data_IF_500876596058
#
_entry.id   IF_500876596058
#
_cell.length_a   1.000
_cell.length_b   1.000
_cell.length_c   1.000
_cell.angle_alpha   90.00
_cell.angle_beta   90.00
_cell.angle_gamma   90.00
#
_symmetry.space_group_name_H-M   'P 1'
#
loop_
_entity.id
_entity.type
_entity.pdbx_description
1 polymer ?
#
# COMPACT_ATOMS: atom_id res chain seq x y z
N UNK A 1 1.90 -6.17 5.32
CA UNK A 1 1.91 -5.89 3.88
C UNK A 1 2.20 -4.75 3.44
N UNK A 2 2.59 -3.84 4.32
CA UNK A 2 3.37 -2.45 4.43
C UNK A 2 4.12 -2.68 4.91
N UNK A 3 5.62 -1.60 4.97
CA UNK A 3 7.32 -1.94 5.73
C UNK A 3 6.47 -1.22 6.61
N UNK A 4 7.40 -1.02 7.87
CA UNK A 4 7.93 0.27 8.22
C UNK A 4 8.39 1.53 7.58
N UNK A 5 9.07 0.96 6.30
CA UNK A 5 8.95 2.17 5.65
C UNK A 5 8.30 2.62 4.32
N UNK A 6 7.49 1.94 3.91
CA UNK A 6 5.80 2.02 3.63
C UNK A 6 5.16 3.19 4.15
N UNK A 7 5.48 2.89 5.32
CA UNK A 7 4.45 3.57 6.69
C UNK A 7 4.84 5.21 6.84
N UNK A 8 6.35 5.21 6.87
CA UNK A 8 7.35 6.22 7.54
C UNK A 8 6.64 7.07 5.78
N UNK A 9 6.92 6.69 4.44
CA UNK A 9 7.00 7.28 3.31
C UNK A 9 5.58 7.93 3.22
N UNK A 10 4.51 6.86 3.23
CA UNK A 10 3.27 7.32 2.92
C UNK A 10 2.92 8.57 4.13
N UNK A 11 3.02 8.64 5.82
CA UNK A 11 2.84 9.59 6.26
C UNK A 11 3.44 11.09 5.68
N UNK A 12 4.44 11.01 5.51
CA UNK A 12 4.83 12.69 4.41
C UNK A 12 3.95 13.15 3.55
N UNK A 13 3.28 11.79 2.86
CA UNK A 13 1.54 12.37 2.16
C UNK A 13 0.29 12.26 3.34
N UNK A 14 0.37 11.97 4.11
CA UNK A 14 -0.54 12.15 5.11
C UNK A 14 -1.44 11.02 5.23
N UNK A 15 -0.88 9.64 4.86
CA UNK A 15 -1.82 8.60 4.69
C UNK A 15 -0.71 7.52 5.61
N UNK A 16 -1.28 7.05 6.87
CA UNK A 16 -1.30 6.32 7.72
C UNK A 16 -1.38 5.11 6.99
N UNK A 17 -0.31 4.28 6.88
CA UNK A 17 -0.63 2.87 6.18
C UNK A 17 -0.30 1.49 7.47
N UNK A 18 -0.18 2.00 8.61
CA UNK A 18 -0.48 1.22 10.21
C UNK A 18 -1.67 1.09 10.56
N UNK A 19 -2.45 2.27 10.23
CA UNK A 19 -3.76 2.35 10.97
C UNK A 19 -4.46 2.04 9.68
N UNK A 20 -5.66 0.92 9.91
CA UNK A 20 -6.50 -0.03 8.88
C UNK A 20 -7.08 1.04 8.33
N UNK A 21 -8.27 1.98 9.25
CA UNK A 21 -9.32 2.77 8.82
C UNK A 21 -8.46 3.91 7.52
N UNK A 22 -7.18 4.39 7.83
CA UNK A 22 -6.62 5.36 7.12
C UNK A 22 -6.38 4.51 5.68
N UNK A 23 -5.75 3.13 5.65
CA UNK A 23 -5.52 2.24 4.61
C UNK A 23 -6.89 2.23 3.99
N UNK A 24 -8.26 1.90 4.40
CA UNK A 24 -9.38 1.70 3.64
C UNK A 24 -9.78 3.09 3.02
N UNK A 25 -9.22 3.80 3.77
CA UNK A 25 -10.13 5.67 3.31
C UNK A 25 -8.99 6.05 2.13
N UNK A 26 -8.20 5.44 1.98
CA UNK A 26 -6.85 5.54 0.70
C UNK A 26 -6.62 4.07 0.25
N UNK A 27 -7.58 3.72 0.57
CA UNK A 27 -7.12 2.04 -0.85
C UNK A 27 -7.22 2.33 -1.76
N UNK A 28 -7.92 3.27 -2.99
CA UNK A 28 -7.26 3.49 -4.35
C UNK A 28 -6.09 4.06 -4.69
N UNK A 29 -5.69 4.72 -3.60
CA UNK A 29 -4.68 6.13 -3.70
C UNK A 29 -3.06 4.69 -3.71
N UNK A 30 -3.44 3.86 -2.54
CA UNK A 30 -2.42 2.75 -2.13
C UNK A 30 -2.29 1.94 -3.34
N UNK A 31 -3.36 1.53 -3.96
CA UNK A 31 -3.45 0.41 -4.98
C UNK A 31 -2.80 0.91 -6.50
N UNK A 32 -3.53 2.71 -6.58
CA UNK A 32 -2.45 3.12 -8.15
C UNK A 32 -1.15 3.15 -7.69
N UNK A 33 -0.02 3.44 -6.49
CA UNK A 33 0.53 3.81 -6.27
C UNK A 33 1.48 2.24 -6.46
N UNK A 34 0.83 1.24 -5.85
CA UNK A 34 1.59 0.32 -5.73
C UNK A 34 1.71 -0.95 -7.07
N UNK A 35 0.89 -0.39 -7.67
CA UNK A 35 0.64 -0.90 -8.90
C UNK A 35 1.04 -0.80 -9.74
N UNK A 36 1.77 0.24 -9.78
CA UNK A 36 2.93 1.35 -10.72
C UNK A 36 4.23 0.74 -10.45
N UNK A 37 4.74 -0.13 -9.58
CA UNK A 37 5.57 -1.05 -9.20
C UNK A 37 6.68 0.37 -8.68
N UNK A 38 6.14 1.62 -8.44
CA UNK A 38 7.17 2.50 -7.37
C UNK A 38 7.49 2.35 -6.23
N UNK A 39 6.67 1.60 -5.56
CA UNK A 39 6.32 1.00 -4.04
C UNK A 39 6.84 -0.06 -3.16
N UNK A 40 7.60 -0.80 -2.44
CA UNK A 40 8.50 0.20 -2.40
C UNK A 40 9.49 1.15 -2.77
N UNK A 41 9.89 2.32 -2.14
CA UNK A 41 10.90 3.34 -3.50
C UNK A 41 12.11 2.27 -3.15
N UNK A 42 13.11 2.60 -4.35
CA UNK A 42 14.18 1.55 -4.59
C UNK A 42 15.19 2.12 -3.43
N UNK A 43 15.18 3.24 -2.95
CA UNK A 43 15.85 3.67 -1.74
C UNK A 43 15.62 2.90 -0.61
N UNK A 44 14.62 2.02 -0.24
CA UNK A 44 14.12 1.14 0.97
C UNK A 44 15.42 -0.27 1.06
N UNK A 45 15.95 -0.46 -0.37
CA UNK A 45 16.26 -1.62 -0.54
C UNK A 45 15.09 -3.22 -0.07
N UNK A 46 14.09 -2.46 -0.36
CA UNK A 46 12.88 -3.51 -0.67
C UNK A 46 12.65 -3.88 -1.94
N UNK A 47 12.14 -5.32 -2.13
CA UNK A 47 11.95 -5.57 -3.70
C UNK A 47 10.14 -4.70 -3.83
N UNK A 48 9.94 -4.31 -4.96
CA UNK A 48 8.87 -3.56 -5.28
C UNK A 48 7.36 -4.80 -5.44
N UNK A 49 6.59 -4.77 -5.02
CA UNK A 49 5.14 -5.10 -4.73
C UNK A 49 4.99 -6.12 -6.07
N UNK A 50 4.97 -7.54 -5.74
CA UNK A 50 5.05 -8.74 -6.62
C UNK A 50 3.29 -8.49 -7.32
N UNK A 51 3.22 -9.08 -8.61
CA UNK A 51 2.01 -8.83 -9.46
C UNK A 51 0.82 -9.42 -8.20
N UNK A 52 1.23 -10.61 -7.24
CA UNK A 52 0.15 -11.50 -6.65
C UNK A 52 -0.38 -10.49 -5.27
N UNK A 53 0.71 -9.35 -4.56
CA UNK A 53 0.42 -8.98 -3.83
C UNK A 53 -0.48 -7.49 -4.43
N UNK A 54 0.09 -7.30 -5.29
CA UNK A 54 -1.10 -5.94 -6.00
C UNK A 54 -2.68 -6.67 -6.04
N UNK A 55 -2.53 -7.80 -6.69
CA UNK A 55 -3.55 -8.73 -6.82
C UNK A 55 -4.81 -9.57 -5.74
N UNK A 56 -3.92 -9.75 -4.67
CA UNK A 56 -4.29 -9.90 -3.32
C UNK A 56 -5.31 -8.15 -2.81
N UNK A 57 -4.30 -6.76 -2.88
CA UNK A 57 -4.41 -6.01 -2.28
C UNK A 57 -6.11 -5.37 -2.96
N UNK A 58 -5.92 -5.70 -4.29
CA UNK A 58 -7.00 -5.01 -5.46
C UNK A 58 -7.95 -6.16 -5.18
N UNK A 59 -8.31 -7.28 -4.66
CA UNK A 59 -9.36 -8.06 -3.99
C UNK A 59 -9.61 -7.87 -2.87
N UNK A 60 -9.06 -7.37 -1.88
CA UNK A 60 -9.17 -7.08 -0.72
C UNK A 60 -10.16 -5.39 -0.68
N UNK A 61 -10.15 -4.66 -1.26
CA UNK A 61 -10.71 -3.08 -2.21
C UNK A 61 -11.79 -3.70 -2.78
N UNK A 62 -12.09 -4.91 -3.73
CA UNK A 62 -12.83 -5.23 -3.94
C UNK A 62 -13.80 -5.84 -3.12
N UNK A 63 -13.49 -6.60 -2.54
CA UNK A 63 -14.12 -7.16 -1.44
C UNK A 63 -15.16 -5.59 -0.18
N UNK A 64 -14.68 -4.06 -0.42
CA UNK A 64 -15.11 -3.64 0.47
C UNK A 64 -14.13 -3.44 1.55
N UNK A 65 -12.93 -3.61 1.84
CA UNK A 65 -12.11 -3.72 2.65
C UNK A 65 -12.16 -4.67 4.24
N UNK A 66 -13.05 -5.85 4.14
CA UNK A 66 -12.61 -6.92 5.34
C UNK A 66 -11.64 -6.54 6.50
N UNK A 67 -12.29 -7.01 7.60
CA UNK A 67 -11.08 -7.05 8.78
C UNK A 67 -9.99 -7.82 8.50
#
# INVERSE_FOLDING_TARGET
MFTEMDVDHMRGFGIDLSDRASVEAHADAIYQTVSTGVMPPARSGEAPWTKDMCDGFKAWREQGCPP
#
